data_IF_198242704946
#
_entry.id   IF_198242704946
#
_cell.length_a   1.000
_cell.length_b   1.000
_cell.length_c   1.000
_cell.angle_alpha   90.00
_cell.angle_beta   90.00
_cell.angle_gamma   90.00
#
_symmetry.space_group_name_H-M   'P 1'
#
loop_
_entity.id
_entity.type
_entity.pdbx_description
1 polymer ?
#
# COMPACT_ATOMS: atom_id res chain seq x y z
N UNK A 1 9.86 13.38 6.12
CA UNK A 1 9.15 12.91 7.27
C UNK A 1 7.72 13.58 7.21
N UNK A 2 6.83 13.62 6.31
CA UNK A 2 5.43 13.11 6.05
C UNK A 2 4.78 12.45 6.61
N UNK A 3 5.04 10.80 6.22
CA UNK A 3 4.89 9.44 6.45
C UNK A 3 5.06 9.27 7.95
N UNK A 4 6.18 9.96 8.63
CA UNK A 4 6.38 9.36 9.64
C UNK A 4 5.06 10.19 10.75
N UNK A 5 4.86 11.10 10.47
CA UNK A 5 4.03 12.28 11.56
C UNK A 5 2.40 11.74 11.15
N UNK A 6 2.08 11.29 9.65
CA UNK A 6 0.99 10.62 9.98
C UNK A 6 0.45 9.32 10.37
N UNK A 7 1.71 8.51 10.31
CA UNK A 7 1.11 7.14 10.79
C UNK A 7 1.58 7.64 12.43
N UNK A 8 2.19 8.27 12.94
CA UNK A 8 1.99 8.58 14.49
C UNK A 8 0.76 9.09 14.72
N UNK A 9 0.43 10.11 14.47
CA UNK A 9 -1.18 10.54 14.50
C UNK A 9 -2.26 9.78 14.14
N UNK A 10 -1.66 8.79 13.03
CA UNK A 10 -3.25 7.70 13.34
C UNK A 10 -2.99 6.73 14.22
N UNK A 11 -2.13 5.91 14.61
CA UNK A 11 -1.90 4.84 15.88
C UNK A 11 -2.06 6.09 16.89
N UNK A 12 -2.08 6.83 17.23
CA UNK A 12 -1.96 7.88 18.57
C UNK A 12 -3.64 7.83 18.80
N UNK A 13 -4.67 8.02 17.32
CA UNK A 13 -5.85 8.76 17.28
C UNK A 13 -6.86 7.22 17.48
N UNK A 14 -6.40 6.16 16.87
CA UNK A 14 -6.58 4.95 16.53
C UNK A 14 -6.46 3.43 17.49
N UNK A 15 -5.93 3.91 18.54
CA UNK A 15 -5.18 3.17 19.83
C UNK A 15 -3.95 2.38 19.37
N UNK A 16 -3.79 1.70 18.28
CA UNK A 16 -2.07 1.34 17.97
C UNK A 16 -2.43 0.70 16.46
N UNK A 17 -1.35 0.15 16.29
CA UNK A 17 -0.76 -0.39 14.29
C UNK A 17 -1.66 -1.66 14.52
N UNK A 18 -1.47 -2.20 15.23
CA UNK A 18 -2.75 -3.63 14.84
C UNK A 18 -3.81 -3.44 15.39
N UNK A 19 -4.44 -2.58 16.07
CA UNK A 19 -5.85 -1.96 16.33
C UNK A 19 -5.88 -1.37 14.65
N UNK A 20 -5.36 -0.69 14.13
CA UNK A 20 -5.59 0.36 12.47
C UNK A 20 -5.39 -1.02 11.51
N UNK A 21 -4.60 -1.78 11.93
CA UNK A 21 -4.39 -2.62 10.73
C UNK A 21 -5.41 -3.65 10.26
N UNK A 22 -5.91 -4.46 11.50
CA UNK A 22 -6.81 -5.22 11.77
C UNK A 22 -8.02 -5.50 12.12
N UNK A 23 -8.54 -3.85 12.91
CA UNK A 23 -9.70 -4.35 13.44
C UNK A 23 -10.32 -3.22 13.43
N UNK A 24 -9.62 -1.58 12.93
CA UNK A 24 -10.43 -0.49 13.10
C UNK A 24 -10.95 -0.33 12.09
N UNK A 25 -12.70 0.16 12.23
CA UNK A 25 -13.45 0.13 11.11
C UNK A 25 -12.75 1.35 9.69
N UNK A 26 -12.70 0.91 8.28
CA UNK A 26 -12.37 2.10 7.03
C UNK A 26 -12.45 3.72 7.70
N UNK A 27 -13.63 3.24 7.46
CA UNK A 27 -14.64 5.09 8.41
C UNK A 27 -13.57 6.00 8.80
N UNK A 28 -13.03 5.26 10.42
CA UNK A 28 -12.45 5.73 11.13
C UNK A 28 -10.91 6.30 10.66
N UNK A 29 -10.28 5.26 9.94
CA UNK A 29 -9.04 5.38 8.91
C UNK A 29 -8.98 6.19 7.78
N UNK A 30 -10.08 6.69 7.55
CA UNK A 30 -10.27 7.86 6.82
C UNK A 30 -10.47 9.04 7.62
N UNK A 31 -11.22 8.78 8.33
CA UNK A 31 -11.31 10.74 9.06
C UNK A 31 -10.07 11.28 9.68
N UNK A 32 -8.97 9.79 10.02
CA UNK A 32 -7.72 10.28 10.81
C UNK A 32 -6.64 10.97 9.83
N UNK A 33 -6.69 10.07 8.89
CA UNK A 33 -5.46 9.27 7.68
C UNK A 33 -5.87 9.55 5.85
N UNK A 34 -7.13 10.26 6.11
CA UNK A 34 -8.01 10.38 4.49
C UNK A 34 -7.65 9.06 4.00
N UNK A 35 -8.24 9.63 2.98
CA UNK A 35 -9.23 8.31 2.24
C UNK A 35 -7.93 7.04 1.22
N UNK A 36 -7.20 7.94 0.76
CA UNK A 36 -5.85 6.73 0.24
C UNK A 36 -5.66 6.45 1.28
N UNK A 37 -5.28 6.24 2.34
CA UNK A 37 -4.78 5.28 3.55
C UNK A 37 -5.87 4.46 3.92
N UNK A 38 -7.30 4.65 4.56
CA UNK A 38 -8.67 4.68 4.58
C UNK A 38 -8.60 2.68 2.95
N UNK A 39 -8.38 3.63 2.03
CA UNK A 39 -8.47 2.47 1.03
C UNK A 39 -7.24 1.66 0.69
N UNK A 40 -6.37 2.17 1.10
CA UNK A 40 -4.90 0.99 0.98
C UNK A 40 -5.30 0.23 2.11
N UNK A 41 -5.46 0.50 4.00
CA UNK A 41 -5.97 -0.83 4.37
C UNK A 41 -7.15 -1.16 4.06
N UNK A 42 -8.20 -1.18 3.15
CA UNK A 42 -9.07 -1.87 2.69
C UNK A 42 -8.68 -2.84 2.10
N UNK A 43 -8.11 -2.35 0.88
CA UNK A 43 -7.51 -3.43 -0.09
C UNK A 43 -6.65 -4.95 0.12
N UNK A 44 -5.53 -4.11 1.45
CA UNK A 44 -4.41 -5.34 1.84
C UNK A 44 -5.72 -6.02 2.77
N UNK A 45 -6.59 -5.67 3.59
CA UNK A 45 -7.76 -6.81 4.53
C UNK A 45 -8.21 -7.45 3.67
N UNK A 46 -8.74 -7.00 2.66
CA UNK A 46 -9.89 -7.92 1.62
C UNK A 46 -8.85 -8.54 0.52
N UNK A 47 -7.97 -8.70 0.61
CA UNK A 47 -6.83 -9.19 -0.42
C UNK A 47 -6.84 -8.90 -1.80
N UNK A 48 -7.38 -7.71 -2.16
CA UNK A 48 -7.66 -6.82 -3.42
C UNK A 48 -6.33 -5.87 -3.68
N UNK A 49 -5.17 -6.72 -3.89
CA UNK A 49 -4.03 -6.10 -4.19
C UNK A 49 -3.03 -7.33 -5.00
N UNK A 50 -2.08 -6.91 -6.09
CA UNK A 50 -0.92 -7.45 -6.86
C UNK A 50 0.14 -7.71 -5.69
N UNK A 51 0.51 -9.36 -5.38
CA UNK A 51 1.31 -9.86 -5.15
C UNK A 51 2.20 -9.97 -6.63
N UNK A 52 3.69 -9.59 -6.71
CA UNK A 52 4.50 -10.44 -7.12
C UNK A 52 5.09 -11.40 -6.26
N UNK A 53 5.43 -12.71 -6.21
CA UNK A 53 6.36 -13.27 -5.58
C UNK A 53 7.56 -13.25 -5.56
N UNK A 54 8.63 -13.26 -4.68
CA UNK A 54 10.02 -13.41 -4.75
C UNK A 54 10.37 -14.63 -4.86
N UNK A 55 11.79 -14.86 -5.50
CA UNK A 55 12.15 -15.91 -5.91
C UNK A 55 13.78 -16.05 -5.72
N UNK A 56 14.87 -17.26 -5.10
CA UNK A 56 15.97 -16.86 -4.97
C UNK A 56 16.35 -15.91 -4.04
N UNK A 57 16.21 -15.81 -2.97
CA UNK A 57 16.83 -14.95 -1.86
C UNK A 57 16.12 -13.24 -2.17
N UNK A 58 15.33 -12.88 -3.22
CA UNK A 58 14.47 -12.14 -3.30
C UNK A 58 13.53 -11.64 -2.77
N UNK A 59 13.07 -10.46 -2.41
CA UNK A 59 11.64 -10.02 -1.79
C UNK A 59 10.60 -10.18 -3.12
N UNK A 60 9.29 -10.57 -2.56
CA UNK A 60 8.12 -10.25 -3.40
C UNK A 60 8.03 -8.92 -3.78
N UNK A 61 6.80 -8.65 -4.53
CA UNK A 61 6.42 -6.93 -4.80
C UNK A 61 4.94 -6.78 -4.41
N UNK A 62 5.01 -6.11 -3.73
CA UNK A 62 3.27 -5.49 -3.35
C UNK A 62 2.98 -4.54 -4.10
N UNK A 63 1.90 -4.64 -5.28
CA UNK A 63 0.88 -3.83 -5.50
C UNK A 63 -0.28 -3.11 -5.04
N UNK A 64 -0.25 -2.20 -4.38
CA UNK A 64 -1.97 -1.77 -3.64
C UNK A 64 -3.04 -1.08 -4.80
N UNK A 65 -2.08 -0.51 -5.52
CA UNK A 65 -2.59 0.54 -6.75
C UNK A 65 -2.47 -0.45 -8.23
N UNK A 66 -3.75 -0.84 -9.18
CA UNK A 66 -2.92 -1.10 -10.03
C UNK A 66 -3.27 -0.04 -10.87
N UNK A 67 -1.73 0.81 -11.53
CA UNK A 67 -1.17 1.25 -12.51
C UNK A 67 -1.31 0.19 -13.63
N UNK A 68 -2.89 0.25 -14.54
CA UNK A 68 -2.85 -0.58 -15.70
C UNK A 68 -3.40 1.34 -16.62
N UNK A 69 -3.04 2.03 -16.57
CA UNK A 69 -2.97 2.85 -17.49
C UNK A 69 -1.50 2.76 -18.28
N UNK A 70 -1.63 2.05 -19.35
CA UNK A 70 -0.05 2.08 -20.32
C UNK A 70 0.48 2.75 -20.81
N UNK A 71 1.73 3.37 -20.34
CA UNK A 71 2.73 3.88 -21.02
C UNK A 71 3.93 2.99 -21.46
N UNK A 72 3.53 2.44 -23.15
CA UNK A 72 4.44 1.44 -23.57
C UNK A 72 6.28 1.86 -23.93
N UNK A 73 6.23 3.15 -22.98
CA UNK A 73 7.62 3.18 -23.22
C UNK A 73 9.05 2.71 -22.20
N UNK A 74 9.01 1.58 -21.48
CA UNK A 74 10.01 0.80 -20.71
C UNK A 74 10.50 -0.18 -21.40
N UNK A 75 10.47 -0.05 -22.75
CA UNK A 75 10.90 -1.30 -23.57
C UNK A 75 12.43 -0.67 -24.94
N UNK A 76 13.11 0.69 -23.60
CA UNK A 76 14.22 0.56 -24.64
C UNK A 76 15.57 0.65 -23.59
N UNK A 77 15.82 -0.56 -23.65
CA UNK A 77 17.63 -1.06 -23.54
C UNK A 77 17.77 -2.60 -23.73
N UNK A 78 17.55 -3.20 -24.16
CA UNK A 78 18.23 -4.58 -24.74
C UNK A 78 18.72 -4.47 -26.24
N UNK A 79 20.45 -3.65 -26.00
CA UNK A 79 21.02 -3.69 -27.18
C UNK A 79 22.02 -5.09 -26.60
N UNK A 80 21.85 -6.08 -27.48
CA UNK A 80 22.13 -7.33 -27.47
C UNK A 80 22.68 -6.94 -29.25
N UNK A 81 23.66 -6.32 -29.44
CA UNK A 81 24.61 -6.90 -30.71
C UNK A 81 25.71 -5.53 -30.25
#
# INVERSE_FOLDING_TARGET
MKAKALYETICNALQSEFEVLLRTPIEKIVSVGGVKVGEGVRKVRLGDIVIDPGFDGEYGKVKIWNHEVASETDKKQLGLF
#
